data_IF_481921546520
#
_entry.id   IF_481921546520
#
_cell.length_a   1.000
_cell.length_b   1.000
_cell.length_c   1.000
_cell.angle_alpha   90.00
_cell.angle_beta   90.00
_cell.angle_gamma   90.00
#
_symmetry.space_group_name_H-M   'P 1'
#
loop_
_entity.id
_entity.type
_entity.pdbx_description
1 polymer ?
#
# COMPACT_ATOMS: atom_id res chain seq x y z
N UNK A 1 45.94 -68.85 28.49
CA UNK A 1 45.03 -68.44 28.23
C UNK A 1 44.90 -66.84 28.50
N UNK A 2 45.21 -66.23 27.70
CA UNK A 2 45.32 -64.70 28.08
C UNK A 2 45.66 -63.81 26.74
N UNK A 3 44.55 -64.40 25.51
CA UNK A 3 44.54 -63.55 24.32
C UNK A 3 42.83 -62.66 24.12
N UNK A 4 42.67 -63.27 24.77
CA UNK A 4 41.12 -63.05 24.65
C UNK A 4 40.77 -61.41 25.06
N UNK A 5 41.48 -60.85 25.91
CA UNK A 5 40.57 -59.73 26.97
C UNK A 5 41.06 -57.97 25.69
N UNK A 6 42.16 -57.79 25.00
CA UNK A 6 43.19 -56.99 23.90
C UNK A 6 42.01 -57.15 23.10
N UNK A 7 41.41 -57.40 22.00
CA UNK A 7 40.56 -57.65 21.32
C UNK A 7 39.12 -57.12 20.91
N UNK A 8 38.32 -57.26 22.47
CA UNK A 8 37.12 -56.60 23.07
C UNK A 8 37.75 -55.10 23.29
N UNK A 9 38.37 -54.59 24.06
CA UNK A 9 38.47 -53.60 24.04
C UNK A 9 39.20 -52.47 23.24
N UNK A 10 39.74 -52.91 21.71
CA UNK A 10 39.88 -51.65 20.44
C UNK A 10 38.95 -52.23 19.80
N UNK A 11 37.81 -53.12 19.78
CA UNK A 11 36.60 -52.67 19.11
C UNK A 11 35.42 -51.81 19.91
N UNK A 12 35.46 -51.62 20.72
CA UNK A 12 34.58 -50.62 21.48
C UNK A 12 35.18 -49.13 21.61
N UNK A 13 36.00 -49.01 21.18
CA UNK A 13 36.92 -47.61 21.19
C UNK A 13 36.30 -47.06 19.66
N UNK A 14 36.17 -48.00 18.41
CA UNK A 14 36.20 -47.68 17.22
C UNK A 14 34.38 -47.30 17.19
N UNK A 15 33.49 -48.64 17.75
CA UNK A 15 32.47 -48.29 17.81
C UNK A 15 31.75 -46.75 18.63
N UNK A 16 32.49 -46.41 19.84
CA UNK A 16 32.36 -45.54 20.27
C UNK A 16 32.91 -43.76 19.85
N UNK A 17 33.88 -43.99 19.18
CA UNK A 17 34.45 -42.72 18.33
C UNK A 17 33.41 -42.72 16.77
N UNK A 18 32.58 -43.84 15.85
CA UNK A 18 31.89 -43.71 15.30
C UNK A 18 30.85 -43.30 15.68
N UNK A 19 30.15 -43.36 16.93
CA UNK A 19 28.85 -43.02 17.43
C UNK A 19 29.01 -41.82 17.76
N UNK A 20 30.19 -41.26 18.07
CA UNK A 20 30.60 -39.63 18.21
C UNK A 20 30.38 -38.86 17.19
N UNK A 21 30.80 -39.27 16.02
CA UNK A 21 30.56 -38.93 14.85
C UNK A 21 29.78 -38.83 13.93
N UNK A 22 28.62 -40.00 14.07
CA UNK A 22 27.39 -39.74 13.70
C UNK A 22 26.70 -38.38 14.42
N UNK A 23 26.69 -38.67 15.74
CA UNK A 23 26.16 -37.86 16.68
C UNK A 23 26.09 -35.74 16.08
N UNK A 24 27.55 -35.85 16.07
CA UNK A 24 27.91 -34.94 15.53
C UNK A 24 27.53 -34.43 13.90
N UNK A 25 27.48 -35.26 13.34
CA UNK A 25 26.94 -35.12 11.83
C UNK A 25 25.32 -35.23 11.60
N UNK A 26 24.25 -35.52 13.06
CA UNK A 26 22.99 -35.73 12.73
C UNK A 26 22.50 -34.11 14.02
N UNK A 27 23.92 -33.75 14.52
CA UNK A 27 23.35 -32.20 15.04
C UNK A 27 24.02 -30.92 14.12
N UNK A 28 25.02 -31.26 13.37
CA UNK A 28 24.83 -30.40 12.00
C UNK A 28 23.65 -30.70 11.54
N UNK A 29 23.45 -31.77 10.98
CA UNK A 29 21.97 -31.96 10.26
C UNK A 29 20.62 -31.27 10.77
N UNK A 30 20.47 -31.14 12.27
CA UNK A 30 19.54 -30.43 12.86
C UNK A 30 19.61 -29.26 13.24
N UNK A 31 20.79 -28.81 13.45
CA UNK A 31 21.27 -27.07 12.77
C UNK A 31 20.94 -26.34 11.56
N UNK A 32 21.55 -26.89 10.68
CA UNK A 32 21.05 -26.90 9.05
C UNK A 32 19.23 -26.73 9.24
N UNK A 33 18.91 -28.05 9.67
CA UNK A 33 17.25 -27.51 9.47
C UNK A 33 16.14 -26.68 9.89
N UNK A 34 16.97 -26.55 11.17
CA UNK A 34 16.69 -25.29 12.33
C UNK A 34 16.81 -24.18 11.35
N UNK A 35 18.14 -23.81 11.11
CA UNK A 35 18.86 -22.72 10.12
C UNK A 35 17.67 -22.36 9.25
N UNK A 36 17.93 -23.20 8.01
CA UNK A 36 16.53 -23.46 7.12
C UNK A 36 14.89 -23.13 6.84
N UNK A 37 14.37 -23.81 8.60
CA UNK A 37 13.33 -23.21 9.12
C UNK A 37 13.33 -21.93 9.34
N UNK A 38 14.18 -21.30 10.15
CA UNK A 38 13.87 -19.93 10.43
C UNK A 38 14.20 -19.03 9.90
N UNK A 39 14.50 -19.36 8.34
CA UNK A 39 14.62 -18.43 7.36
C UNK A 39 13.38 -18.50 6.03
N UNK A 40 13.00 -19.83 5.68
CA UNK A 40 12.32 -20.17 4.66
C UNK A 40 10.85 -20.37 5.38
N UNK A 41 10.29 -20.68 6.63
CA UNK A 41 9.23 -21.71 7.34
C UNK A 41 8.23 -19.65 7.50
N UNK A 42 6.93 -19.55 6.81
CA UNK A 42 6.64 -18.15 6.87
C UNK A 42 5.31 -18.36 8.37
N UNK A 43 5.17 -17.09 9.45
CA UNK A 43 4.70 -17.66 10.42
C UNK A 43 3.28 -16.52 9.69
N UNK A 44 2.31 -16.42 10.34
CA UNK A 44 1.01 -16.15 10.46
C UNK A 44 1.16 -14.79 10.21
N UNK A 45 2.53 -13.85 10.40
CA UNK A 45 2.97 -12.31 10.50
C UNK A 45 3.56 -12.08 9.11
N UNK A 46 3.73 -10.67 8.77
CA UNK A 46 4.33 -10.04 8.23
C UNK A 46 5.10 -9.05 8.74
N UNK A 47 6.08 -8.26 8.19
CA UNK A 47 7.21 -7.63 8.07
C UNK A 47 6.99 -6.20 7.44
N UNK A 48 6.12 -4.75 7.43
CA UNK A 48 6.65 -4.22 6.82
C UNK A 48 7.95 -3.19 6.91
N UNK A 49 8.36 -3.53 5.78
CA UNK A 49 9.84 -2.56 5.83
C UNK A 49 9.91 -1.44 5.07
N UNK A 50 11.02 -0.48 4.77
CA UNK A 50 11.84 0.23 4.20
C UNK A 50 12.15 -0.49 2.36
N UNK A 51 11.02 -0.09 1.44
CA UNK A 51 10.83 -0.69 -0.01
C UNK A 51 12.10 -0.20 -0.34
N UNK A 52 11.85 1.05 -1.09
CA UNK A 52 12.43 1.68 -2.26
C UNK A 52 12.12 3.08 -2.54
N UNK A 53 12.68 3.66 -3.08
CA UNK A 53 12.21 4.99 -3.70
C UNK A 53 12.19 4.46 -5.10
N UNK A 54 11.42 4.74 -6.01
CA UNK A 54 11.17 4.44 -7.67
C UNK A 54 11.08 5.67 -8.56
N UNK A 55 11.48 5.92 -9.55
CA UNK A 55 11.57 6.58 -10.23
C UNK A 55 10.37 6.48 -11.33
N UNK A 56 9.64 7.14 -11.40
CA UNK A 56 7.63 7.69 -12.05
C UNK A 56 8.36 7.68 -13.82
N UNK A 57 9.58 7.67 -14.00
CA UNK A 57 9.53 7.88 -15.61
C UNK A 57 9.84 6.05 -16.01
N UNK A 58 10.18 5.28 -14.91
CA UNK A 58 10.23 3.77 -15.56
C UNK A 58 9.06 3.20 -15.44
N UNK A 59 7.85 3.56 -14.90
CA UNK A 59 6.68 2.91 -14.79
C UNK A 59 5.50 4.24 -15.13
N UNK A 60 5.76 5.45 -15.96
CA UNK A 60 4.76 6.15 -16.72
C UNK A 60 5.08 6.67 -17.96
N UNK A 61 4.28 7.25 -18.85
CA UNK A 61 4.52 7.75 -19.78
C UNK A 61 3.72 8.89 -20.18
N UNK A 62 3.59 9.98 -20.44
CA UNK A 62 2.45 10.88 -20.97
C UNK A 62 3.03 11.53 -22.23
N UNK A 63 1.44 11.28 -22.89
CA UNK A 63 1.88 11.04 -24.40
C UNK A 63 3.14 10.03 -25.32
N UNK A 64 3.35 8.96 -24.58
CA UNK A 64 4.33 8.27 -25.32
C UNK A 64 6.04 8.97 -24.83
N UNK A 65 5.61 9.83 -24.06
CA UNK A 65 7.42 10.11 -23.53
C UNK A 65 7.33 10.42 -21.74
N UNK A 66 8.44 10.19 -21.36
CA UNK A 66 8.48 10.29 -20.41
C UNK A 66 9.56 11.71 -20.16
N UNK A 67 9.63 12.22 -18.83
CA UNK A 67 10.40 13.35 -18.67
C UNK A 67 12.02 13.40 -18.99
N UNK A 68 12.53 14.60 -20.24
CA UNK A 68 13.82 14.81 -19.98
C UNK A 68 14.24 15.84 -19.50
N UNK A 69 14.23 16.33 -18.07
CA UNK A 69 14.65 17.42 -17.29
C UNK A 69 15.66 16.20 -16.22
N UNK A 70 16.64 16.93 -16.03
CA UNK A 70 17.45 16.64 -15.07
C UNK A 70 16.78 16.24 -13.76
N UNK A 71 16.94 15.06 -12.74
CA UNK A 71 16.69 14.79 -11.79
C UNK A 71 15.50 14.04 -12.29
N UNK A 72 14.51 13.25 -10.77
CA UNK A 72 13.45 12.74 -11.03
C UNK A 72 12.15 13.04 -9.75
N UNK A 73 11.31 12.62 -10.14
CA UNK A 73 9.90 12.25 -9.18
C UNK A 73 9.79 11.10 -8.97
N UNK A 74 10.03 10.77 -7.45
CA UNK A 74 9.80 9.58 -7.34
C UNK A 74 9.03 9.07 -6.18
N UNK A 75 7.99 8.14 -6.48
CA UNK A 75 7.13 7.28 -5.65
C UNK A 75 7.68 6.42 -4.07
N UNK A 76 7.36 6.39 -2.77
CA UNK A 76 7.92 5.28 -2.58
C UNK A 76 7.37 4.54 -1.60
N UNK A 77 7.68 3.17 -1.83
CA UNK A 77 6.85 1.74 -0.97
C UNK A 77 7.21 1.47 0.15
N UNK A 78 6.40 0.57 0.81
CA UNK A 78 6.79 -0.03 1.89
C UNK A 78 6.76 -1.20 1.65
N UNK A 79 7.55 -2.59 1.42
CA UNK A 79 7.81 -3.81 1.26
C UNK A 79 7.37 -4.56 2.70
N UNK A 80 6.63 -5.73 2.18
CA UNK A 80 6.10 -6.18 2.78
C UNK A 80 6.57 -7.29 2.87
N UNK A 81 7.01 -7.84 3.53
CA UNK A 81 7.93 -9.12 3.52
C UNK A 81 7.14 -10.53 4.69
N UNK A 82 6.84 -12.02 4.30
CA UNK A 82 6.36 -13.12 5.04
C UNK A 82 7.06 -12.86 6.36
N UNK A 83 6.52 -13.27 7.83
CA UNK A 83 7.27 -13.10 8.88
C UNK A 83 8.15 -14.13 9.14
N UNK A 84 8.81 -14.34 8.85
CA UNK A 84 9.68 -15.99 9.19
C UNK A 84 10.21 -15.40 10.39
N UNK A 85 10.92 -16.94 10.96
CA UNK A 85 11.68 -16.25 12.43
C UNK A 85 12.80 -15.14 12.22
N UNK A 86 13.64 -15.25 11.65
CA UNK A 86 14.38 -14.22 10.86
C UNK A 86 13.96 -12.88 10.91
N UNK A 87 13.06 -12.77 10.03
CA UNK A 87 12.66 -11.25 9.75
C UNK A 87 11.84 -11.07 10.89
N UNK A 88 10.92 -11.64 11.70
CA UNK A 88 10.88 -11.42 12.94
C UNK A 88 11.68 -10.59 14.39
N UNK A 89 12.90 -11.30 14.18
CA UNK A 89 13.66 -10.88 14.81
C UNK A 89 14.52 -9.86 14.22
N UNK A 90 14.73 -9.83 13.11
CA UNK A 90 15.29 -8.78 12.44
C UNK A 90 14.28 -7.37 12.58
N UNK A 91 12.89 -7.70 12.64
CA UNK A 91 12.45 -6.35 12.91
C UNK A 91 12.16 -6.10 14.82
N UNK A 92 12.61 -6.63 15.50
CA UNK A 92 12.29 -6.56 16.96
C UNK A 92 13.44 -5.78 17.20
N UNK A 93 14.84 -6.05 16.54
CA UNK A 93 16.18 -5.13 16.47
C UNK A 93 15.64 -3.72 15.85
N UNK A 94 14.75 -3.97 15.34
CA UNK A 94 14.73 -2.66 14.20
C UNK A 94 13.13 -1.84 14.65
N UNK A 95 12.71 -1.34 15.57
CA UNK A 95 11.51 -1.24 15.62
C UNK A 95 10.92 0.10 15.24
N UNK A 96 11.90 1.19 14.96
CA UNK A 96 11.94 2.64 14.60
C UNK A 96 11.32 2.54 12.87
N UNK A 97 12.22 1.44 12.31
CA UNK A 97 12.25 1.60 10.69
C UNK A 97 11.26 0.09 10.09
N UNK A 98 10.62 -0.98 11.27
CA UNK A 98 10.10 -2.11 10.32
C UNK A 98 8.53 -2.15 11.62
N UNK A 99 8.22 -2.48 10.86
CA UNK A 99 6.55 -3.29 11.83
C UNK A 99 6.10 -4.78 11.25
N UNK A 100 5.98 -5.19 12.60
CA UNK A 100 5.42 -6.20 12.81
C UNK A 100 3.83 -6.55 12.58
N UNK A 101 3.11 -7.14 11.79
CA UNK A 101 1.75 -6.68 11.51
C UNK A 101 1.26 -8.52 11.33
N UNK A 102 0.16 -8.61 11.95
CA UNK A 102 -0.67 -10.08 11.69
C UNK A 102 -0.91 -10.19 10.26
N UNK A 103 -0.80 -11.01 10.19
CA UNK A 103 -1.66 -11.37 8.21
C UNK A 103 -3.22 -10.82 8.45
N UNK A 104 -4.03 -11.41 9.62
CA UNK A 104 -5.20 -10.91 9.60
C UNK A 104 -5.40 -9.27 9.78
N UNK A 105 -4.51 -8.43 10.13
CA UNK A 105 -4.63 -6.76 10.26
C UNK A 105 -4.28 -6.74 8.85
N UNK A 106 -3.21 -7.28 8.39
CA UNK A 106 -2.61 -6.53 6.92
C UNK A 106 -3.47 -6.91 5.72
N UNK A 107 -4.24 -8.17 5.89
CA UNK A 107 -5.03 -8.59 4.70
C UNK A 107 -6.53 -8.13 4.91
N UNK A 108 -6.74 -7.45 6.33
CA UNK A 108 -7.95 -7.25 6.64
C UNK A 108 -9.24 -8.42 6.62
N UNK A 109 -8.42 -9.94 6.90
CA UNK A 109 -8.99 -11.08 6.59
C UNK A 109 -8.75 -11.44 5.38
N UNK A 110 -8.68 -11.02 4.80
CA UNK A 110 -8.91 -11.71 3.26
C UNK A 110 -7.55 -13.07 2.76
N UNK A 111 -7.69 -13.60 1.52
CA UNK A 111 -6.52 -14.23 1.19
C UNK A 111 -5.41 -12.84 0.71
N UNK A 112 -4.25 -13.64 0.66
CA UNK A 112 -3.60 -12.70 -0.10
C UNK A 112 -3.31 -12.21 -1.38
N UNK A 113 -3.79 -13.20 -2.61
CA UNK A 113 -4.16 -12.66 -3.61
C UNK A 113 -5.23 -11.69 -3.75
N UNK A 114 -6.38 -12.05 -3.01
CA UNK A 114 -7.48 -10.84 -3.01
C UNK A 114 -6.87 -9.73 -2.78
N UNK A 115 -6.04 -9.46 -1.35
CA UNK A 115 -5.40 -8.21 -0.86
C UNK A 115 -4.50 -7.77 -1.85
N UNK A 116 -3.61 -8.45 -2.76
CA UNK A 116 -2.89 -7.89 -4.06
C UNK A 116 -3.82 -7.15 -4.92
N UNK A 117 -5.27 -7.71 -5.38
CA UNK A 117 -6.23 -7.15 -6.39
C UNK A 117 -6.69 -6.15 -5.56
N UNK A 118 -7.44 -5.97 -4.43
CA UNK A 118 -7.43 -4.94 -3.81
C UNK A 118 -6.68 -3.99 -3.88
N UNK A 119 -4.82 -3.64 -3.69
CA UNK A 119 -4.20 -3.01 -3.91
C UNK A 119 -3.99 -2.47 -5.41
N UNK A 120 -4.34 -3.15 -6.16
CA UNK A 120 -4.24 -2.91 -7.75
C UNK A 120 -5.19 -2.13 -7.60
N UNK A 121 -6.27 -2.04 -7.19
CA UNK A 121 -8.00 -1.54 -7.81
C UNK A 121 -7.80 -0.33 -6.78
N UNK A 122 -7.10 -0.01 -6.00
CA UNK A 122 -6.31 1.36 -4.55
C UNK A 122 -5.89 2.13 -5.74
N UNK A 123 -4.53 1.43 -6.78
CA UNK A 123 -3.55 1.99 -7.51
C UNK A 123 -4.31 2.35 -8.87
N UNK A 124 -5.29 1.77 -9.64
CA UNK A 124 -5.80 2.12 -10.63
C UNK A 124 -6.74 3.60 -10.53
N UNK A 125 -7.62 3.80 -9.02
CA UNK A 125 -8.37 4.88 -8.75
C UNK A 125 -7.14 5.96 -8.86
N UNK A 126 -6.25 5.81 -8.07
CA UNK A 126 -5.33 6.76 -7.54
C UNK A 126 -4.55 7.33 -8.78
N UNK A 127 -3.98 6.17 -10.03
CA UNK A 127 -3.74 6.38 -11.29
C UNK A 127 -5.00 7.44 -11.85
N UNK A 128 -6.00 7.27 -12.09
CA UNK A 128 -7.43 8.11 -13.18
C UNK A 128 -7.37 9.10 -11.91
N UNK A 129 -7.21 9.44 -10.43
CA UNK A 129 -7.06 10.68 -9.95
C UNK A 129 -6.27 11.07 -10.35
N UNK A 130 -5.10 11.15 -10.14
CA UNK A 130 -3.40 11.75 -10.32
C UNK A 130 -3.67 12.34 -12.17
N UNK A 131 -3.94 11.60 -12.57
CA UNK A 131 -3.99 11.87 -14.21
C UNK A 131 -5.07 13.54 -14.17
N UNK A 132 -6.10 12.80 -14.04
CA UNK A 132 -7.47 13.90 -13.92
C UNK A 132 -6.78 15.44 -13.10
N UNK A 133 -6.15 15.46 -11.76
CA UNK A 133 -5.65 16.52 -11.53
C UNK A 133 -4.82 17.55 -11.80
N UNK A 134 -3.69 16.53 -12.69
CA UNK A 134 -2.45 17.29 -13.12
C UNK A 134 -3.04 17.61 -14.29
N UNK A 135 -4.19 16.83 -15.20
CA UNK A 135 -4.71 17.57 -16.59
C UNK A 135 -5.63 19.28 -15.90
N UNK A 136 -5.75 19.12 -14.81
CA UNK A 136 -6.89 20.19 -14.64
C UNK A 136 -6.13 20.96 -14.11
N UNK A 137 -4.91 20.89 -13.07
CA UNK A 137 -3.55 21.80 -13.04
C UNK A 137 -3.07 22.41 -14.05
N UNK A 138 -2.86 21.57 -14.96
CA UNK A 138 -2.49 22.32 -16.49
C UNK A 138 -3.44 23.25 -17.17
N UNK A 139 -4.35 23.03 -16.93
CA UNK A 139 -5.54 23.67 -17.79
C UNK A 139 -5.90 23.55 -18.56
N UNK A 140 -5.84 21.67 -18.97
CA UNK A 140 -6.22 20.83 -19.56
C UNK A 140 -7.61 20.12 -19.94
N UNK A 141 -8.29 20.12 -20.99
CA UNK A 141 -9.75 19.43 -21.04
C UNK A 141 -9.56 18.20 -20.10
N UNK A 142 -10.38 17.53 -19.34
CA UNK A 142 -10.44 16.37 -19.07
C UNK A 142 -11.26 15.78 -18.05
N UNK A 143 -11.81 14.80 -18.39
CA UNK A 143 -13.47 14.26 -17.35
C UNK A 143 -13.04 13.13 -16.61
N UNK A 144 -13.42 13.01 -15.45
CA UNK A 144 -13.66 11.66 -14.60
C UNK A 144 -14.81 11.46 -14.26
N UNK A 145 -14.83 10.35 -14.85
CA UNK A 145 -16.42 9.84 -15.42
C UNK A 145 -16.25 8.85 -13.75
N UNK A 146 -17.09 9.01 -12.73
CA UNK A 146 -17.67 7.57 -12.06
C UNK A 146 -18.18 6.48 -12.29
N UNK A 147 -17.92 5.06 -12.19
CA UNK A 147 -18.24 4.08 -13.20
C UNK A 147 -19.41 3.35 -12.23
N UNK A 148 -18.92 3.69 -10.85
CA UNK A 148 -19.32 3.16 -9.54
C UNK A 148 -18.40 2.87 -8.44
N UNK A 149 -18.34 2.02 -7.88
CA UNK A 149 -17.63 1.45 -6.44
C UNK A 149 -17.25 0.41 -6.67
N UNK A 150 -15.76 0.37 -6.71
CA UNK A 150 -15.41 -1.81 -6.53
C UNK A 150 -15.69 -2.43 -5.00
N UNK A 151 -16.52 -3.87 -5.19
CA UNK A 151 -16.39 -4.22 -3.97
C UNK A 151 -15.09 -4.93 -3.75
N UNK A 152 -14.13 -4.47 -2.66
CA UNK A 152 -13.27 -5.22 -2.01
C UNK A 152 -13.11 -5.81 -1.15
N UNK A 153 -14.16 -6.24 -0.42
CA UNK A 153 -14.81 -6.61 0.59
C UNK A 153 -16.05 -6.79 0.84
N UNK A 154 -16.77 -8.38 1.16
CA UNK A 154 -18.00 -8.46 1.45
C UNK A 154 -17.98 -8.77 2.72
N UNK A 155 -18.78 -8.37 3.94
CA UNK A 155 -18.62 -8.44 5.62
C UNK A 155 -18.86 -9.91 5.73
N UNK A 156 -19.33 -10.45 6.49
CA UNK A 156 -19.60 -12.15 6.69
C UNK A 156 -20.88 -11.54 7.28
N UNK A 157 -21.60 -10.79 7.93
CA UNK A 157 -22.68 -10.23 8.28
C UNK A 157 -23.22 -9.59 7.43
N UNK A 158 -23.00 -9.48 5.91
CA UNK A 158 -24.02 -8.86 4.83
C UNK A 158 -24.88 -9.98 4.38
N UNK A 159 -25.79 -9.02 3.95
CA UNK A 159 -26.77 -9.46 3.30
C UNK A 159 -26.46 -10.26 1.74
N UNK A 160 -25.51 -9.65 1.20
CA UNK A 160 -24.82 -9.59 -0.19
C UNK A 160 -23.73 -10.65 -0.09
N UNK A 161 -23.48 -11.12 0.92
CA UNK A 161 -22.36 -12.45 0.97
C UNK A 161 -22.55 -13.88 -0.04
N UNK A 162 -21.91 -13.71 -0.81
CA UNK A 162 -22.56 -14.69 -2.01
C UNK A 162 -22.57 -14.20 -3.45
N UNK A 163 -23.69 -12.88 -3.35
CA UNK A 163 -24.28 -12.23 -3.96
C UNK A 163 -22.78 -11.38 -5.18
N UNK A 164 -22.18 -10.68 -3.93
CA UNK A 164 -21.42 -9.59 -4.63
C UNK A 164 -19.79 -10.76 -3.78
N UNK A 165 -19.23 -10.36 -5.26
CA UNK A 165 -17.64 -10.82 -5.10
C UNK A 165 -16.27 -9.75 -5.22
N UNK A 166 -15.36 -9.57 -5.00
CA UNK A 166 -13.85 -8.89 -5.08
C UNK A 166 -14.21 -8.49 -6.44
N UNK A 167 -13.85 -7.23 -6.82
CA UNK A 167 -13.93 -6.88 -8.25
C UNK A 167 -15.26 -6.55 -9.08
N UNK A 168 -16.53 -6.82 -8.32
CA UNK A 168 -17.69 -6.23 -8.85
C UNK A 168 -17.50 -5.01 -8.59
N UNK A 169 -18.39 -4.72 -9.38
CA UNK A 169 -18.33 -3.06 -9.48
C UNK A 169 -20.08 -2.47 -8.99
N UNK A 170 -20.05 -1.68 -8.19
CA UNK A 170 -21.48 -1.40 -7.49
C UNK A 170 -22.07 -0.13 -8.30
N UNK A 171 -23.03 -0.12 -9.53
CA UNK A 171 -23.61 0.79 -10.06
C UNK A 171 -24.49 1.79 -9.43
N UNK A 172 -25.60 1.11 -8.61
CA UNK A 172 -26.95 1.67 -7.97
C UNK A 172 -27.36 1.05 -7.07
N UNK A 173 -28.07 2.02 -6.25
CA UNK A 173 -28.74 1.23 -5.09
C UNK A 173 -30.11 1.61 -5.11
N UNK A 174 -30.88 0.69 -4.92
CA UNK A 174 -32.38 0.95 -5.51
C UNK A 174 -32.98 1.74 -6.45
N UNK A 175 -32.24 1.67 -7.71
CA UNK A 175 -32.52 2.17 -8.67
C UNK A 175 -31.85 3.96 -8.82
N UNK A 176 -30.70 3.94 -7.60
CA UNK A 176 -30.38 5.88 -7.97
C UNK A 176 -28.94 4.88 -8.54
N UNK A 177 -28.44 6.09 -8.93
CA UNK A 177 -26.91 5.87 -9.36
C UNK A 177 -25.88 7.04 -8.57
N UNK A 178 -25.10 7.18 -8.50
CA UNK A 178 -23.86 8.21 -7.50
C UNK A 178 -22.93 8.94 -8.23
N UNK A 179 -22.30 10.03 -7.52
CA UNK A 179 -20.66 10.43 -8.49
C UNK A 179 -19.75 10.58 -7.80
N UNK A 180 -20.15 9.75 -6.62
CA UNK A 180 -18.62 9.46 -5.65
C UNK A 180 -19.14 8.21 -4.92
N UNK A 181 -18.28 7.69 -4.11
CA UNK A 181 -18.36 6.35 -2.77
C UNK A 181 -19.17 7.40 -2.00
N UNK A 182 -18.60 8.55 -1.61
CA UNK A 182 -19.32 9.36 -0.64
C UNK A 182 -20.91 9.70 -0.68
N UNK A 183 -20.91 9.86 -1.45
CA UNK A 183 -22.86 10.37 -1.86
C UNK A 183 -23.48 8.61 -1.29
N UNK A 184 -22.60 7.49 -2.51
CA UNK A 184 -23.32 6.09 -1.99
C UNK A 184 -23.38 6.25 -0.55
N UNK A 185 -22.04 5.51 0.12
CA UNK A 185 -21.89 5.48 1.80
C UNK A 185 -23.63 6.49 2.47
N UNK A 186 -23.55 7.60 1.80
CA UNK A 186 -24.14 8.61 2.48
C UNK A 186 -25.34 7.98 2.38
N UNK A 187 -26.01 7.77 1.37
CA UNK A 187 -27.22 7.17 0.70
C UNK A 187 -27.44 6.56 1.72
N UNK A 188 -26.54 4.81 1.54
CA UNK A 188 -26.27 4.01 2.03
C UNK A 188 -26.95 4.17 3.77
N UNK A 189 -26.14 4.98 4.78
CA UNK A 189 -26.19 4.96 6.12
C UNK A 189 -27.06 5.64 6.48
N UNK A 190 -27.98 6.44 5.57
CA UNK A 190 -29.35 6.94 5.95
C UNK A 190 -30.59 6.65 5.88
N UNK A 191 -29.97 4.69 5.51
CA UNK A 191 -31.47 3.63 5.47
C UNK A 191 -31.61 3.35 7.00
N UNK A 192 -32.73 2.85 7.43
CA UNK A 192 -32.79 2.26 8.42
C UNK A 192 -32.46 0.60 8.39
N UNK A 193 -32.11 0.62 9.31
CA UNK A 193 -31.56 -1.12 9.71
C UNK A 193 -32.54 -1.83 9.25
N UNK A 194 -32.25 -3.16 8.70
CA UNK A 194 -33.28 -4.26 8.46
C UNK A 194 -34.46 -4.07 6.62
N UNK A 195 -33.91 -2.84 6.18
CA UNK A 195 -34.66 -2.10 5.16
C UNK A 195 -33.85 -2.71 3.93
N UNK A 196 -34.84 -3.17 3.33
CA UNK A 196 -34.79 -4.19 1.82
C UNK A 196 -34.20 -2.89 0.77
N UNK A 197 -32.80 -3.58 0.57
CA UNK A 197 -32.03 -2.61 -0.43
C UNK A 197 -32.15 -3.60 -1.72
N UNK A 198 -31.84 -3.15 -2.47
CA UNK A 198 -31.82 -3.72 -4.41
C UNK A 198 -30.22 -3.17 -4.42
N UNK A 199 -28.88 -3.91 -4.60
CA UNK A 199 -28.04 -3.38 -5.61
C UNK A 199 -27.56 -3.90 -6.72
N UNK A 200 -27.83 -2.89 -7.76
CA UNK A 200 -27.09 -3.09 -9.13
C UNK A 200 -26.03 -2.62 -8.91
N UNK A 201 -25.02 -3.74 -9.81
CA UNK A 201 -23.86 -4.13 -10.06
C UNK A 201 -23.29 -4.83 -11.68
N UNK A 202 -22.32 -4.76 -11.79
CA UNK A 202 -21.63 -5.37 -13.35
C UNK A 202 -20.63 -6.01 -12.75
N UNK A 203 -20.77 -7.55 -12.78
CA UNK A 203 -19.73 -8.35 -12.52
C UNK A 203 -19.58 -9.07 -13.53
N UNK A 204 -17.72 -9.44 -14.13
CA UNK A 204 -17.14 -9.95 -15.27
C UNK A 204 -17.91 -9.64 -16.49
N UNK A 205 -18.30 -8.16 -16.61
CA UNK A 205 -18.93 -7.02 -17.51
C UNK A 205 -20.39 -7.53 -17.78
N UNK A 206 -21.03 -8.36 -16.73
CA UNK A 206 -22.20 -8.30 -16.86
C UNK A 206 -23.04 -7.70 -16.14
N UNK A 207 -24.17 -6.25 -16.30
CA UNK A 207 -25.14 -5.89 -15.30
C UNK A 207 -26.02 -7.08 -14.63
N UNK A 208 -26.29 -7.11 -13.24
CA UNK A 208 -26.86 -7.71 -12.52
C UNK A 208 -27.05 -6.82 -11.05
N UNK A 209 -28.37 -7.64 -10.77
CA UNK A 209 -28.96 -7.12 -9.32
C UNK A 209 -29.02 -8.33 -8.43
N UNK A 210 -28.69 -7.98 -6.86
CA UNK A 210 -29.12 -8.78 -6.06
C UNK A 210 -30.28 -7.81 -5.17
N UNK A 211 -31.03 -8.58 -4.16
CA UNK A 211 -31.51 -8.14 -3.09
C UNK A 211 -31.31 -8.40 -1.73
N UNK A 212 -31.27 -7.79 -0.89
CA UNK A 212 -30.71 -7.78 0.43
C UNK A 212 -31.16 -7.03 1.80
N UNK A 213 -30.41 -6.52 2.72
CA UNK A 213 -30.73 -5.93 3.90
C UNK A 213 -29.40 -4.83 4.15
N UNK A 214 -30.08 -3.36 4.88
CA UNK A 214 -28.94 -3.22 5.63
C UNK A 214 -29.05 -3.43 6.86
N UNK A 215 -27.35 -3.59 7.23
CA UNK A 215 -27.03 -4.23 8.51
C UNK A 215 -26.11 -3.71 9.10
N UNK A 216 -26.20 -3.53 10.22
CA UNK A 216 -24.72 -3.20 11.63
C UNK A 216 -23.80 -3.31 11.32
N UNK A 217 -22.51 -2.00 10.49
CA UNK A 217 -21.55 -2.46 10.37
C UNK A 217 -20.75 -2.62 12.02
N UNK A 218 -19.20 -2.90 11.81
CA UNK A 218 -18.44 -2.76 13.34
C UNK A 218 -18.23 -1.42 13.82
N UNK A 219 -18.29 -0.51 13.04
CA UNK A 219 -18.27 0.71 13.42
C UNK A 219 -18.97 1.52 14.12
N UNK A 220 -20.75 0.83 13.94
CA UNK A 220 -22.05 1.50 14.73
C UNK A 220 -22.36 2.09 13.18
N UNK A 221 -21.99 2.48 12.29
CA UNK A 221 -22.98 2.78 11.26
C UNK A 221 -24.02 1.81 10.47
N UNK A 222 -25.10 2.26 9.99
CA UNK A 222 -25.93 1.41 8.99
C UNK A 222 -25.10 1.05 7.54
N UNK A 223 -24.99 0.11 6.92
CA UNK A 223 -24.65 -0.09 5.43
C UNK A 223 -24.85 -1.68 4.84
N UNK A 224 -24.44 -1.82 3.87
CA UNK A 224 -24.49 -3.28 3.10
C UNK A 224 -23.71 -4.11 3.48
N UNK A 225 -22.62 -3.74 4.30
CA UNK A 225 -21.70 -4.38 4.15
C UNK A 225 -20.46 -5.02 3.68
N UNK A 226 -20.07 -4.04 2.68
CA UNK A 226 -18.75 -4.25 1.63
C UNK A 226 -18.17 -3.09 2.17
N UNK A 227 -16.75 -3.78 1.65
CA UNK A 227 -15.32 -2.50 1.63
C UNK A 227 -15.69 -2.05 0.01
N UNK A 228 -15.40 -0.69 0.21
CA UNK A 228 -15.22 -0.05 -1.66
C UNK A 228 -13.93 1.02 -1.78
N UNK A 229 -14.02 1.17 -2.91
CA UNK A 229 -13.16 2.68 -3.39
C UNK A 229 -14.07 2.93 -4.54
N UNK A 230 -13.58 3.92 -5.52
CA UNK A 230 -14.33 4.41 -6.48
C UNK A 230 -13.88 3.81 -7.61
N UNK A 231 -14.60 3.14 -8.41
CA UNK A 231 -14.22 3.10 -9.91
C UNK A 231 -14.77 4.19 -10.18
N UNK A 232 -13.47 4.75 -11.34
CA UNK A 232 -13.34 6.22 -12.12
C UNK A 232 -12.87 5.36 -13.28
N UNK A 233 -12.73 6.17 -14.91
CA UNK A 233 -12.15 6.43 -15.72
C UNK A 233 -12.01 7.67 -16.37
N UNK A 234 -10.65 7.85 -16.76
CA UNK A 234 -10.35 9.61 -17.22
C UNK A 234 -10.57 9.49 -18.61
N UNK A 235 -11.16 10.62 -19.52
CA UNK A 235 -11.23 11.15 -20.55
C UNK A 235 -10.50 12.25 -20.98
N UNK A 236 -9.49 12.31 -21.84
CA UNK A 236 -9.01 13.48 -22.14
C UNK A 236 -8.45 13.32 -23.44
N UNK A 237 -7.77 14.31 -24.25
CA UNK A 237 -6.63 13.97 -25.24
C UNK A 237 -5.38 13.85 -25.01
N UNK A 238 -4.29 14.21 -23.78
CA UNK A 238 -3.33 13.84 -23.79
C UNK A 238 -3.47 12.58 -22.84
N UNK A 239 -2.80 11.60 -23.35
CA UNK A 239 -2.43 9.93 -23.35
C UNK A 239 -1.73 10.09 -21.63
N UNK A 240 -1.79 9.62 -20.94
CA UNK A 240 -0.98 8.88 -19.56
C UNK A 240 -1.11 7.32 -19.55
N UNK A 241 0.37 6.78 -19.54
CA UNK A 241 -0.21 5.18 -19.28
C UNK A 241 1.03 4.37 -18.32
N UNK A 242 0.28 3.61 -17.55
CA UNK A 242 1.15 2.93 -16.49
C UNK A 242 1.58 1.75 -16.31
N UNK A 243 2.93 1.54 -16.01
CA UNK A 243 3.51 0.25 -16.20
C UNK A 243 3.64 -0.35 -14.59
N UNK A 244 2.92 0.00 -13.34
CA UNK A 244 3.24 -0.18 -11.98
C UNK A 244 3.20 -2.06 -11.60
N UNK A 245 3.44 -2.88 -12.40
CA UNK A 245 3.70 -4.44 -12.19
C UNK A 245 4.21 -4.31 -10.53
N UNK A 246 3.48 -5.04 -9.69
CA UNK A 246 3.70 -5.30 -8.46
C UNK A 246 3.55 -4.42 -7.46
N UNK A 247 3.62 -3.11 -7.82
CA UNK A 247 3.18 -1.80 -6.76
C UNK A 247 1.36 -1.71 -6.79
N UNK A 248 0.71 -1.68 -5.52
CA UNK A 248 0.00 -1.33 -4.67
C UNK A 248 -0.23 -0.34 -3.99
N UNK A 249 -1.55 -0.44 -4.00
CA UNK A 249 -2.38 1.19 -3.25
C UNK A 249 -2.19 2.84 -3.75
N UNK A 250 -2.69 3.37 -2.81
CA UNK A 250 -2.95 4.79 -3.44
C UNK A 250 -1.89 6.14 -3.42
N UNK A 251 -0.98 5.65 -2.27
CA UNK A 251 0.08 6.37 -1.43
C UNK A 251 1.01 7.63 -2.59
N UNK A 252 0.83 6.96 -4.13
CA UNK A 252 1.87 7.58 -4.89
C UNK A 252 1.04 8.74 -5.66
N UNK A 253 -0.06 8.98 -5.67
CA UNK A 253 -1.02 9.98 -6.40
C UNK A 253 -0.52 10.89 -6.34
N UNK A 254 -0.02 11.91 -5.06
CA UNK A 254 0.39 12.64 -5.19
C UNK A 254 1.68 12.97 -6.36
N UNK A 255 2.86 12.07 -6.20
CA UNK A 255 3.85 12.10 -6.81
C UNK A 255 3.20 11.68 -8.46
N UNK A 256 2.34 11.00 -8.21
CA UNK A 256 2.12 10.99 -10.09
C UNK A 256 1.50 12.18 -10.62
N UNK A 257 0.68 13.16 -9.64
CA UNK A 257 0.20 14.22 -10.25
C UNK A 257 1.22 14.97 -10.66
N UNK A 258 1.86 14.87 -9.53
CA UNK A 258 3.30 16.40 -9.87
C UNK A 258 4.10 15.94 -11.10
N UNK A 259 4.67 14.63 -11.48
CA UNK A 259 4.94 14.09 -12.56
C UNK A 259 3.94 14.79 -13.92
N UNK A 260 3.12 14.12 -14.11
CA UNK A 260 2.44 14.31 -15.22
C UNK A 260 2.21 16.05 -15.63
N UNK A 261 1.54 16.87 -14.17
CA UNK A 261 1.89 18.06 -14.53
C UNK A 261 2.72 18.78 -14.59
N UNK A 262 4.28 18.46 -14.25
CA UNK A 262 5.03 19.02 -14.69
C UNK A 262 5.61 18.92 -16.13
N UNK A 263 5.46 17.91 -16.84
CA UNK A 263 5.44 17.32 -18.28
C UNK A 263 4.86 17.65 -19.29
N UNK A 264 3.39 18.35 -18.59
CA UNK A 264 2.36 18.91 -19.98
C UNK A 264 2.64 20.01 -19.78
N UNK A 265 3.11 21.08 -18.67
CA UNK A 265 3.33 22.44 -18.66
C UNK A 265 5.08 22.73 -19.16
N UNK A 266 5.61 21.87 -19.15
CA UNK A 266 7.18 21.72 -19.22
C UNK A 266 8.18 22.79 -18.47
N UNK A 267 7.63 22.77 -16.91
CA UNK A 267 7.90 23.83 -16.27
C UNK A 267 9.28 23.66 -15.69
N UNK A 268 9.92 22.55 -15.93
CA UNK A 268 11.49 22.05 -15.18
C UNK A 268 11.20 22.04 -13.51
N UNK A 269 10.15 21.48 -13.03
CA UNK A 269 10.33 21.74 -11.57
C UNK A 269 11.33 21.35 -10.72
N UNK A 270 12.06 20.32 -11.58
CA UNK A 270 12.57 19.26 -10.52
C UNK A 270 14.37 20.10 -10.45
N UNK A 271 14.50 20.94 -11.63
CA UNK A 271 15.59 21.85 -11.62
C UNK A 271 17.15 20.92 -11.20
N UNK A 272 17.06 19.26 -11.45
CA UNK A 272 18.05 18.76 -11.47
C UNK A 272 18.57 17.81 -9.94
N UNK A 273 17.01 18.60 -9.19
CA UNK A 273 17.50 17.61 -7.90
C UNK A 273 16.06 16.37 -7.82
N UNK A 274 16.19 15.37 -6.98
CA UNK A 274 15.79 14.05 -6.65
C UNK A 274 14.43 14.23 -5.64
N UNK A 275 13.52 14.27 -6.29
CA UNK A 275 12.04 14.69 -5.32
C UNK A 275 11.47 13.30 -5.47
N UNK A 276 11.22 13.10 -3.55
CA UNK A 276 10.68 11.76 -3.26
C UNK A 276 9.48 12.51 -2.56
N UNK A 277 8.49 11.48 -2.22
CA UNK A 277 7.13 11.48 -1.57
C UNK A 277 6.28 10.80 -2.01
N UNK A 278 5.14 11.21 -0.59
CA UNK A 278 4.03 10.51 -0.91
C UNK A 278 2.40 10.78 -0.17
N UNK A 279 1.53 10.67 -0.57
CA UNK A 279 0.07 11.15 -0.39
C UNK A 279 -1.07 10.66 -1.36
N UNK A 280 -2.00 10.30 -0.69
CA UNK A 280 -3.08 9.60 -1.94
C UNK A 280 -3.50 11.72 -2.24
N UNK A 281 -4.01 11.05 -3.38
CA UNK A 281 -4.73 12.36 -4.01
C UNK A 281 -6.28 12.27 -4.74
N UNK A 282 -7.13 13.27 -4.37
CA UNK A 282 -8.44 13.37 -4.49
C UNK A 282 -9.14 14.43 -5.86
N UNK A 283 -10.22 14.11 -6.00
CA UNK A 283 -10.36 14.39 -7.17
C UNK A 283 -10.88 16.16 -7.14
N UNK A 284 -10.60 16.40 -6.00
CA UNK A 284 -11.09 18.22 -5.34
C UNK A 284 -9.13 18.74 -4.98
N UNK A 285 -8.25 17.61 -5.64
CA UNK A 285 -6.85 18.33 -5.47
C UNK A 285 -6.53 17.68 -4.05
N UNK A 286 -6.83 17.63 -2.97
CA UNK A 286 -6.79 17.52 -1.82
C UNK A 286 -5.57 16.34 -1.33
N UNK A 287 -4.93 16.34 -0.37
CA UNK A 287 -3.59 14.67 -0.64
C UNK A 287 -4.16 14.79 0.75
N UNK A 288 -4.17 12.83 0.76
CA UNK A 288 -4.99 12.24 1.92
C UNK A 288 -3.61 11.53 2.53
N UNK A 289 -3.85 10.89 3.57
CA UNK A 289 -3.29 10.65 4.67
C UNK A 289 -2.63 8.79 4.59
N UNK A 290 -1.42 8.40 4.73
CA UNK A 290 -0.86 6.86 4.51
C UNK A 290 -0.16 6.70 5.75
N UNK A 291 -0.41 4.82 5.19
CA UNK A 291 0.80 4.54 6.17
C UNK A 291 2.42 4.21 5.75
N UNK A 292 2.62 3.87 6.91
CA UNK A 292 4.37 3.28 6.43
C UNK A 292 5.21 4.77 6.49
N UNK A 293 4.20 5.83 7.05
CA UNK A 293 5.26 7.01 6.66
C UNK A 293 7.08 6.80 7.11
N UNK A 294 7.38 6.52 8.05
CA UNK A 294 8.53 6.01 8.88
C UNK A 294 9.95 5.23 7.96
N UNK A 295 8.96 4.33 7.23
CA UNK A 295 9.43 3.33 6.03
C UNK A 295 9.86 3.92 4.80
N UNK A 296 8.94 4.57 4.74
CA UNK A 296 8.99 5.55 3.44
C UNK A 296 10.19 6.50 3.20
N UNK A 297 10.04 7.35 4.62
CA UNK A 297 11.19 8.42 4.66
C UNK A 297 12.64 7.40 4.73
N UNK A 298 12.74 6.04 5.72
CA UNK A 298 13.85 5.61 5.52
C UNK A 298 14.41 5.00 3.77
N UNK A 299 13.41 5.21 2.63
CA UNK A 299 13.40 4.67 1.79
C UNK A 299 13.67 5.63 0.62
N UNK A 300 13.32 7.30 0.75
CA UNK A 300 13.85 8.82 0.43
C UNK A 300 14.96 9.12 0.93
N UNK A 301 15.42 9.14 2.35
CA UNK A 301 17.03 8.96 2.18
C UNK A 301 17.95 8.59 1.69
N UNK A 302 17.41 7.28 1.51
CA UNK A 302 18.41 5.94 1.83
C UNK A 302 18.90 6.21 -0.19
N UNK A 303 18.08 6.51 -1.01
CA UNK A 303 17.79 6.95 -2.22
C UNK A 303 18.48 8.23 -3.07
N UNK A 304 18.71 9.17 -1.62
CA UNK A 304 19.35 10.24 -1.91
C UNK A 304 18.71 11.26 -2.72
N UNK A 305 17.24 11.24 -1.98
CA UNK A 305 16.20 12.41 -2.03
C UNK A 305 16.69 13.43 -1.25
N UNK A 306 16.54 14.88 -2.17
CA UNK A 306 16.45 16.06 -1.69
C UNK A 306 15.08 16.78 -0.61
N UNK A 307 14.28 16.22 -1.54
CA UNK A 307 13.01 16.83 -0.60
C UNK A 307 12.05 15.82 -0.49
N UNK A 308 11.06 15.82 0.47
CA UNK A 308 10.10 14.34 0.78
C UNK A 308 8.88 15.66 0.96
N UNK A 309 7.86 14.99 0.41
CA UNK A 309 6.42 15.77 0.12
C UNK A 309 5.80 14.73 1.15
N UNK A 310 5.05 15.15 2.16
CA UNK A 310 4.38 14.29 2.87
C UNK A 310 2.89 15.24 3.89
N UNK A 311 1.91 14.22 3.78
CA UNK A 311 0.58 14.95 4.12
C UNK A 311 0.67 15.53 5.42
N UNK A 312 -0.14 16.93 5.46
CA UNK A 312 -0.04 17.26 6.82
C UNK A 312 -1.86 17.59 7.60
N UNK A 313 -2.67 16.76 7.56
CA UNK A 313 -3.87 16.59 8.10
C UNK A 313 -3.99 16.77 9.25
N UNK A 314 -4.77 17.61 9.74
CA UNK A 314 -5.09 17.38 11.28
C UNK A 314 -5.54 16.07 11.72
N UNK A 315 -5.30 15.63 13.09
CA UNK A 315 -5.51 14.29 13.66
C UNK A 315 -6.61 14.39 14.29
N UNK A 316 -8.17 14.14 13.91
CA UNK A 316 -9.23 14.14 14.48
C UNK A 316 -8.65 13.44 16.07
N UNK A 317 -9.54 13.90 17.63
CA UNK A 317 -9.43 13.50 18.58
C UNK A 317 -9.59 11.83 18.86
N UNK A 318 -10.77 11.24 17.89
CA UNK A 318 -11.05 10.31 17.89
C UNK A 318 -10.27 8.97 17.15
N UNK A 319 -9.42 10.03 16.98
CA UNK A 319 -8.62 8.98 15.35
C UNK A 319 -6.97 8.86 15.98
N UNK A 320 -6.68 9.64 16.85
CA UNK A 320 -5.66 9.95 17.79
C UNK A 320 -4.76 8.24 18.01
N UNK A 321 -5.71 7.49 18.33
CA UNK A 321 -5.31 5.85 18.46
C UNK A 321 -4.79 5.28 17.25
N UNK A 322 -4.76 5.64 16.05
CA UNK A 322 -4.60 5.06 14.50
C UNK A 322 -3.26 5.86 13.89
N UNK A 323 -3.31 7.46 14.66
CA UNK A 323 -1.62 8.36 14.19
C UNK A 323 -1.22 8.57 16.16
N UNK A 324 -0.33 7.45 16.25
CA UNK A 324 0.28 7.43 17.83
C UNK A 324 1.78 8.15 17.95
N UNK A 325 1.94 8.27 16.68
CA UNK A 325 3.29 9.27 16.00
C UNK A 325 2.78 10.76 16.01
N UNK A 326 1.47 11.07 15.84
CA UNK A 326 0.79 12.51 15.50
C UNK A 326 0.68 12.07 13.62
N UNK A 327 0.52 13.66 13.15
CA UNK A 327 0.00 13.30 11.47
C UNK A 327 1.47 12.90 10.56
N UNK A 328 1.30 12.85 9.53
CA UNK A 328 2.38 12.32 8.58
C UNK A 328 3.21 12.62 8.50
N UNK A 329 3.46 13.89 8.40
CA UNK A 329 4.28 15.26 8.55
C UNK A 329 4.97 15.43 9.67
N UNK A 330 4.18 15.03 11.01
CA UNK A 330 5.07 14.90 12.33
C UNK A 330 5.69 13.39 12.45
N UNK A 331 5.14 12.31 11.60
CA UNK A 331 5.87 11.30 11.70
C UNK A 331 7.32 11.64 11.14
N UNK A 332 7.07 11.62 9.80
CA UNK A 332 8.25 11.81 8.80
C UNK A 332 9.26 13.02 9.55
N UNK A 333 9.13 14.18 10.24
CA UNK A 333 9.85 15.39 10.26
C UNK A 333 10.80 14.56 11.53
N UNK A 334 10.48 13.39 12.47
CA UNK A 334 10.95 12.61 13.70
C UNK A 334 11.89 11.52 13.33
N UNK A 335 11.31 11.14 12.22
CA UNK A 335 12.13 10.34 11.58
C UNK A 335 13.32 10.67 11.09
N UNK A 336 12.65 12.01 10.02
CA UNK A 336 14.19 12.36 9.29
C UNK A 336 15.59 12.70 10.01
N UNK A 337 15.07 13.44 11.31
CA UNK A 337 15.72 13.78 12.56
C UNK A 337 16.67 12.83 12.97
N UNK A 338 15.82 11.54 13.36
CA UNK A 338 16.60 10.13 13.73
C UNK A 338 17.21 10.00 12.64
N UNK A 339 17.52 9.87 11.90
CA UNK A 339 18.57 9.51 10.86
C UNK A 339 19.71 10.49 10.30
N UNK A 340 19.38 11.55 10.67
CA UNK A 340 20.48 12.90 10.40
C UNK A 340 20.35 13.11 9.07
N UNK A 341 18.82 12.90 8.44
CA UNK A 341 19.05 13.58 6.80
C UNK A 341 18.67 14.46 7.05
N UNK A 342 19.84 14.68 5.59
CA UNK A 342 19.48 16.53 5.02
C UNK A 342 18.54 16.62 4.14
N UNK A 343 17.57 15.50 4.41
CA UNK A 343 16.31 15.89 3.04
C UNK A 343 15.65 16.74 3.70
N UNK A 344 14.63 17.67 2.64
CA UNK A 344 13.83 18.56 3.61
C UNK A 344 12.55 17.89 3.60
N UNK A 345 11.77 17.86 4.29
CA UNK A 345 10.24 17.37 4.61
C UNK A 345 9.52 18.37 4.46
N UNK A 346 8.82 18.53 3.62
CA UNK A 346 7.56 19.18 2.96
C UNK A 346 6.37 18.93 3.23
N UNK A 347 5.54 19.09 4.02
CA UNK A 347 3.93 19.07 4.43
C UNK A 347 3.12 19.63 3.36
N UNK A 348 1.93 19.01 2.81
CA UNK A 348 1.30 19.31 1.65
C UNK A 348 0.07 19.09 2.16
N UNK A 349 -0.99 19.71 1.85
CA UNK A 349 -2.71 19.52 2.01
C UNK A 349 -2.81 19.08 0.61
N UNK A 350 -2.43 19.73 -0.27
CA UNK A 350 -2.93 20.03 -1.71
C UNK A 350 -1.45 19.37 -2.82
N UNK A 351 -2.26 19.16 -3.68
CA UNK A 351 -1.24 18.81 -4.97
C UNK A 351 -0.50 20.21 -5.57
N UNK A 352 -1.56 21.27 -5.78
CA UNK A 352 -1.17 22.82 -5.49
C UNK A 352 0.36 23.03 -4.27
N UNK A 353 0.12 22.83 -3.36
CA UNK A 353 1.28 23.14 -2.19
C UNK A 353 2.10 22.95 -2.87
N UNK A 354 2.63 21.99 -3.51
CA UNK A 354 3.92 21.13 -3.66
C UNK A 354 4.19 21.85 -5.03
N UNK A 355 3.79 22.00 -5.82
CA UNK A 355 3.70 22.76 -6.96
C UNK A 355 4.16 24.10 -6.50
N UNK A 356 3.42 25.00 -5.62
CA UNK A 356 4.21 26.10 -5.37
C UNK A 356 5.42 26.18 -4.43
N UNK A 357 5.67 25.20 -3.62
CA UNK A 357 6.97 24.96 -3.39
C UNK A 357 7.82 24.72 -4.12
N UNK A 358 7.78 24.05 -5.05
CA UNK A 358 8.39 23.63 -6.37
C UNK A 358 9.28 24.51 -7.50
N UNK A 359 8.31 25.59 -7.36
CA UNK A 359 8.30 27.30 -8.47
C UNK A 359 9.14 28.14 -7.27
N UNK A 360 9.00 27.95 -6.10
CA UNK A 360 9.78 29.13 -5.41
C UNK A 360 10.81 28.47 -4.86
N UNK A 361 11.64 27.25 -5.19
CA UNK A 361 12.73 26.91 -4.48
C UNK A 361 13.70 26.46 -5.45
N UNK A 362 14.82 26.68 -5.82
CA UNK A 362 16.15 26.42 -6.44
C UNK A 362 16.56 25.66 -6.25
#
# INVERSE_FOLDING_TARGET
MTTSKSSQAASKKGVWGFIKRIKWWLLGGFALLALLFCFLVPLPYYVEAPGGAYDIDQVMTVNGKTNKDKGSYNFVAVEVRPGTVFNLAYSWLNPDTTQIVSKKELTGGTSTKDYELINQYYMENSQNTAIYQALKLAGKDAKLEYKGVYVLQVADNSSFKGALNIADTVTGINGKSFKSSKDLVKYVTGLKLDSQVTVQYTSQGKKKSADGKVVKLKNGKNGIGITLTDHTEVSSNDKVKFSTQGVGGPSAGLMFTLSIYDQLNKDNLLKGRMIAGTGTIEPDGSVGDIGGVSQKVVSADKSGAEIFFVPDNPVAKADKKYYPKGSNYQEAKKMAKKLGSKMKIVPVKTAQDAIDYLEKTK
#
